data_IF_177201982603
#
_entry.id   IF_177201982603
#
_cell.length_a   1.000
_cell.length_b   1.000
_cell.length_c   1.000
_cell.angle_alpha   90.00
_cell.angle_beta   90.00
_cell.angle_gamma   90.00
#
_symmetry.space_group_name_H-M   'P 1'
#
loop_
_entity.id
_entity.type
_entity.pdbx_description
1 polymer ?
#
# COMPACT_ATOMS: atom_id res chain seq x y z
N UNK A 1 -11.45 -11.98 -15.59
CA UNK A 1 -9.48 -11.47 -14.93
C UNK A 1 -9.37 -9.98 -14.96
N UNK A 2 -9.84 -9.02 -13.78
CA UNK A 2 -9.50 -7.94 -13.96
C UNK A 2 -7.41 -7.74 -13.19
N UNK A 3 -7.19 -7.56 -13.65
CA UNK A 3 -5.67 -7.87 -13.23
C UNK A 3 -5.61 -6.37 -12.76
N UNK A 4 -5.79 -6.41 -11.06
CA UNK A 4 -4.59 -5.13 -10.67
C UNK A 4 -3.50 -4.33 -10.91
N UNK A 5 -2.98 -3.17 -10.84
CA UNK A 5 -1.54 -2.61 -11.28
C UNK A 5 -0.85 -3.19 -11.09
N UNK A 6 0.15 -3.43 -12.11
CA UNK A 6 1.15 -3.81 -12.42
C UNK A 6 2.59 -3.29 -11.96
N UNK A 7 2.93 -2.98 -11.06
CA UNK A 7 4.47 -2.51 -11.32
C UNK A 7 5.52 -3.69 -12.08
N UNK A 8 6.49 -2.72 -12.70
CA UNK A 8 7.50 -3.28 -13.00
C UNK A 8 8.23 -3.86 -12.05
N UNK A 9 8.55 -5.27 -11.29
CA UNK A 9 9.37 -5.35 -10.40
C UNK A 9 10.45 -6.31 -10.76
N UNK A 10 11.62 -5.20 -10.47
CA UNK A 10 12.49 -6.72 -10.36
C UNK A 10 13.78 -7.13 -9.35
N UNK A 11 14.28 -7.84 -8.78
CA UNK A 11 14.95 -8.31 -8.37
C UNK A 11 15.68 -7.07 -7.27
N UNK A 12 16.48 -5.77 -7.79
CA UNK A 12 16.61 -4.72 -6.23
C UNK A 12 15.72 -4.56 -6.29
N UNK A 13 14.45 -4.17 -6.86
CA UNK A 13 13.67 -2.98 -6.26
C UNK A 13 13.46 -3.53 -4.78
N UNK A 14 13.95 -2.69 -3.59
CA UNK A 14 13.55 -2.40 -2.56
C UNK A 14 11.71 -2.47 -2.06
N UNK A 15 11.08 -1.48 -2.56
CA UNK A 15 10.02 -1.25 -2.66
C UNK A 15 9.02 -2.53 -3.20
N UNK A 16 8.97 -3.62 -3.05
CA UNK A 16 8.49 -4.60 -4.10
C UNK A 16 7.34 -5.25 -3.52
N UNK A 17 7.65 -5.05 -2.16
CA UNK A 17 6.78 -5.53 -1.25
C UNK A 17 5.39 -4.38 -0.97
N UNK A 18 5.62 -2.96 -1.17
CA UNK A 18 4.93 -2.25 -1.20
C UNK A 18 4.03 -2.06 -2.30
N UNK A 19 5.14 -2.08 -3.67
CA UNK A 19 4.17 -2.24 -4.84
C UNK A 19 3.29 -3.44 -5.04
N UNK A 20 3.56 -4.66 -4.33
CA UNK A 20 2.68 -5.76 -4.34
C UNK A 20 1.40 -5.66 -3.24
N UNK A 21 1.42 -4.78 -2.39
CA UNK A 21 0.29 -4.46 -1.61
C UNK A 21 -0.69 -3.61 -1.97
N UNK A 22 -0.14 -2.57 -2.94
CA UNK A 22 -0.88 -1.29 -3.48
C UNK A 22 -1.50 -2.16 -5.33
N UNK A 23 -0.58 -2.98 -5.32
CA UNK A 23 -1.76 -4.31 -6.77
C UNK A 23 -2.92 -4.66 -6.11
N UNK A 24 -2.82 -5.39 -4.82
CA UNK A 24 -3.65 -6.13 -4.27
C UNK A 24 -4.76 -5.13 -3.52
N UNK A 25 -4.36 -3.74 -3.09
CA UNK A 25 -5.18 -2.93 -3.05
C UNK A 25 -6.00 -2.36 -4.22
N UNK A 26 -5.42 -1.99 -5.26
CA UNK A 26 -6.33 -1.75 -6.52
C UNK A 26 -7.43 -3.26 -7.11
N UNK A 27 -6.64 -4.39 -6.96
CA UNK A 27 -7.42 -5.49 -7.42
C UNK A 27 -9.14 -5.58 -7.20
N UNK A 28 -9.79 -4.14 -6.23
CA UNK A 28 -10.92 -4.61 -5.62
C UNK A 28 -11.90 -3.19 -6.21
N UNK A 29 -13.27 -3.18 -6.33
CA UNK A 29 -14.06 -2.17 -6.69
C UNK A 29 -13.82 -1.02 -5.12
N UNK A 30 -13.21 -1.53 -4.01
CA UNK A 30 -13.07 -0.82 -2.93
C UNK A 30 -11.67 -0.05 -2.62
N UNK A 31 -10.90 0.08 -3.84
CA UNK A 31 -9.79 0.98 -3.91
C UNK A 31 -9.67 2.33 -3.16
N UNK A 32 -10.92 3.11 -3.35
CA UNK A 32 -11.16 4.18 -2.82
C UNK A 32 -11.10 4.24 -1.29
N UNK A 33 -12.28 3.56 -0.71
CA UNK A 33 -12.27 2.79 0.77
C UNK A 33 -10.46 2.81 1.23
N UNK A 34 -10.02 1.66 0.79
CA UNK A 34 -8.85 1.39 1.11
C UNK A 34 -7.65 3.20 1.10
N UNK A 35 -7.53 3.38 0.03
CA UNK A 35 -7.38 4.92 0.44
C UNK A 35 -7.83 5.67 1.44
N UNK A 36 -8.26 5.88 2.04
CA UNK A 36 -8.94 6.96 2.46
C UNK A 36 -8.80 6.14 4.30
N UNK A 37 -8.82 4.52 4.22
CA UNK A 37 -8.22 3.58 5.68
C UNK A 37 -6.73 3.79 6.20
N UNK A 38 -6.16 3.99 4.88
CA UNK A 38 -4.65 4.26 5.00
C UNK A 38 -4.44 5.47 5.38
N UNK A 39 -4.92 6.60 5.31
CA UNK A 39 -4.75 8.26 5.00
C UNK A 39 -5.03 8.33 6.16
N UNK A 40 -6.23 8.40 6.27
CA UNK A 40 -7.02 8.63 7.40
C UNK A 40 -6.90 7.91 9.01
N UNK A 41 -6.85 6.48 8.55
CA UNK A 41 -7.02 6.01 10.40
C UNK A 41 -5.60 5.26 10.33
N UNK A 42 -4.34 5.33 9.15
CA UNK A 42 -3.34 5.05 9.13
C UNK A 42 -2.84 3.46 8.71
N UNK A 43 -4.06 2.78 8.28
CA UNK A 43 -4.49 1.36 7.99
C UNK A 43 -4.96 1.04 6.78
N UNK A 44 -4.12 -0.51 6.11
CA UNK A 44 -5.42 -0.83 5.12
C UNK A 44 -4.75 -2.65 4.80
N UNK A 45 -5.51 -3.36 4.56
CA UNK A 45 -4.95 -4.66 4.57
C UNK A 45 -6.26 -5.60 3.73
N UNK A 46 -5.86 -6.95 3.52
CA UNK A 46 -6.56 -7.83 2.65
C UNK A 46 -7.15 -8.87 3.81
N UNK A 47 -7.95 -9.59 3.56
CA UNK A 47 -8.22 -10.79 4.34
C UNK A 47 -7.48 -12.21 4.50
N UNK A 48 -6.40 -11.67 3.29
CA UNK A 48 -4.90 -11.89 3.68
C UNK A 48 -3.93 -11.60 4.31
N UNK A 49 -2.62 -11.99 4.65
CA UNK A 49 -2.00 -11.58 5.55
C UNK A 49 -1.18 -10.76 4.74
N UNK A 50 -1.68 -9.32 4.43
CA UNK A 50 -0.69 -8.47 3.38
C UNK A 50 -1.17 -6.85 4.16
N UNK A 51 -0.41 -5.83 4.76
CA UNK A 51 -1.13 -4.50 4.55
C UNK A 51 0.32 -3.40 4.39
N UNK A 52 -0.55 -2.18 4.74
CA UNK A 52 0.19 -0.79 4.73
C UNK A 52 -0.32 -0.28 5.99
N UNK A 53 0.47 -0.20 7.07
CA UNK A 53 0.36 0.38 8.29
C UNK A 53 1.41 1.51 8.93
N UNK A 54 0.86 2.81 8.82
CA UNK A 54 1.67 4.16 9.60
C UNK A 54 2.10 3.82 10.71
N UNK A 55 3.59 3.64 10.75
CA UNK A 55 4.28 3.59 11.57
C UNK A 55 5.09 4.82 12.37
N UNK A 56 5.02 4.99 13.77
CA UNK A 56 5.24 6.33 14.42
C UNK A 56 5.96 6.09 15.94
N UNK A 57 6.36 6.40 16.83
CA UNK A 57 6.75 6.62 17.92
C UNK A 57 6.23 5.71 18.67
N UNK A 58 4.56 5.27 18.89
CA UNK A 58 3.75 4.33 19.97
C UNK A 58 4.13 3.04 19.01
N UNK A 59 4.26 2.74 17.61
CA UNK A 59 4.90 1.58 16.90
C UNK A 59 6.51 0.95 17.05
N UNK A 60 7.07 2.39 17.38
CA UNK A 60 8.67 1.98 17.31
C UNK A 60 8.71 1.63 19.17
N UNK A 61 7.87 2.14 20.48
CA UNK A 61 7.86 1.64 21.29
C UNK A 61 7.42 0.03 21.05
N UNK A 62 6.19 -0.12 20.76
CA UNK A 62 5.46 -1.42 21.14
C UNK A 62 6.03 -3.09 20.73
N UNK A 63 7.35 -2.60 19.10
CA UNK A 63 8.25 -3.87 18.61
C UNK A 63 9.54 -2.89 18.78
N UNK A 64 10.03 -2.30 20.00
CA UNK A 64 11.61 -2.01 19.84
C UNK A 64 12.54 -1.66 19.02
N UNK A 65 11.73 -1.13 18.03
CA UNK A 65 12.67 -0.56 17.01
C UNK A 65 12.97 1.00 16.84
N UNK A 66 13.97 0.81 15.78
CA UNK A 66 13.74 2.81 16.28
C UNK A 66 13.03 3.24 15.99
N UNK A 67 12.91 4.61 15.86
CA UNK A 67 12.12 5.62 15.10
C UNK A 67 11.79 6.16 14.01
N UNK A 68 10.92 5.50 13.74
CA UNK A 68 10.65 5.67 12.54
C UNK A 68 8.93 6.49 12.06
N UNK A 69 8.75 7.62 11.23
CA UNK A 69 7.87 8.59 11.12
C UNK A 69 7.60 7.95 9.83
N UNK A 70 7.17 7.18 9.46
CA UNK A 70 6.29 6.73 7.84
C UNK A 70 5.57 5.84 8.11
N UNK A 71 5.50 4.97 6.68
CA UNK A 71 5.06 3.68 6.56
C UNK A 71 5.66 2.26 6.63
N UNK A 72 5.09 0.98 7.06
CA UNK A 72 6.02 -0.48 7.49
C UNK A 72 4.71 -1.15 5.96
N UNK A 73 5.01 -1.59 4.81
CA UNK A 73 4.38 -2.18 4.25
C UNK A 73 4.95 -3.82 4.37
N UNK A 74 4.01 -5.03 4.34
CA UNK A 74 4.20 -6.18 5.26
C UNK A 74 3.27 -7.29 4.37
N UNK A 75 4.04 -8.34 4.38
CA UNK A 75 3.42 -9.76 3.46
C UNK A 75 4.11 -10.98 4.47
N UNK A 76 2.79 -11.88 4.80
CA UNK A 76 2.99 -13.01 5.75
C UNK A 76 3.19 -14.33 4.86
N UNK A 77 3.83 -15.21 5.21
CA UNK A 77 3.97 -16.89 4.78
C UNK A 77 2.85 -17.01 3.91
N UNK A 78 1.79 -17.00 3.98
CA UNK A 78 0.97 -17.57 2.64
C UNK A 78 0.84 -16.92 1.30
N UNK A 79 1.56 -15.83 1.51
CA UNK A 79 1.37 -14.96 0.47
C UNK A 79 3.17 -14.70 -0.08
N UNK A 80 4.51 -14.69 -0.15
CA UNK A 80 5.40 -15.07 -0.59
C UNK A 80 5.65 -15.96 -1.30
N UNK A 81 5.19 -17.23 -0.83
CA UNK A 81 5.16 -18.88 -1.23
C UNK A 81 6.56 -19.40 -1.10
N UNK A 82 7.45 -18.47 0.02
CA UNK A 82 8.61 -18.92 0.43
C UNK A 82 8.27 -20.01 1.84
N UNK A 83 8.92 -21.14 2.12
CA UNK A 83 8.59 -21.81 3.35
C UNK A 83 9.08 -21.29 4.51
N UNK A 84 8.79 -20.18 5.20
CA UNK A 84 9.91 -19.10 5.67
C UNK A 84 8.12 -19.11 6.52
N UNK A 85 8.50 -18.74 7.30
CA UNK A 85 7.39 -18.54 8.41
C UNK A 85 7.17 -16.78 9.41
N UNK A 86 7.97 -16.29 8.76
CA UNK A 86 8.20 -14.44 8.58
C UNK A 86 7.74 -13.77 7.81
N UNK A 87 7.27 -12.55 8.22
CA UNK A 87 6.86 -11.77 7.78
C UNK A 87 8.09 -11.16 6.88
N UNK A 88 7.94 -10.51 5.72
CA UNK A 88 8.47 -9.78 4.94
C UNK A 88 7.92 -8.11 4.89
N UNK A 89 8.84 -7.29 5.63
CA UNK A 89 9.03 -5.94 5.40
C UNK A 89 8.97 -4.88 5.07
N UNK A 90 8.70 -3.46 4.49
CA UNK A 90 9.53 -2.41 4.21
C UNK A 90 9.01 -1.07 4.72
N UNK A 91 10.14 -0.53 4.97
CA UNK A 91 9.89 0.76 5.32
C UNK A 91 10.00 2.52 4.83
N UNK A 92 9.43 2.87 4.69
CA UNK A 92 9.26 4.20 3.52
C UNK A 92 8.42 5.27 3.77
N UNK A 93 8.56 6.89 3.46
CA UNK A 93 8.51 7.71 4.21
C UNK A 93 7.10 7.62 3.48
N UNK A 94 6.13 8.83 3.77
CA UNK A 94 5.08 9.21 2.86
C UNK A 94 5.35 9.68 1.53
N UNK A 95 6.28 10.51 0.85
CA UNK A 95 6.19 10.82 -0.07
C UNK A 95 6.55 9.48 -1.06
N UNK A 96 6.85 8.85 -0.95
CA UNK A 96 7.41 7.60 -1.45
C UNK A 96 5.73 6.79 -1.81
N UNK A 97 5.33 6.98 -0.41
CA UNK A 97 3.64 6.07 -0.79
C UNK A 97 3.04 7.06 -1.73
N UNK A 98 2.86 8.36 -1.58
CA UNK A 98 2.19 9.33 -2.17
C UNK A 98 2.64 9.31 -4.12
N UNK A 99 4.00 9.11 -3.69
CA UNK A 99 4.56 9.04 -5.30
C UNK A 99 4.13 7.37 -6.17
N UNK A 100 3.58 6.16 -5.63
CA UNK A 100 2.99 4.91 -6.24
C UNK A 100 1.69 5.26 -6.29
N UNK A 101 0.86 5.56 -4.90
CA UNK A 101 -0.36 6.02 -5.27
C UNK A 101 -0.88 6.75 -6.48
N UNK A 102 -0.21 7.64 -6.79
CA UNK A 102 -0.99 8.79 -8.56
C UNK A 102 -0.92 7.41 -9.20
N UNK A 103 0.12 7.05 -9.39
CA UNK A 103 0.53 5.89 -10.25
C UNK A 103 0.01 4.86 -10.31
N UNK A 104 -0.48 4.52 -9.34
CA UNK A 104 -1.68 3.48 -9.34
C UNK A 104 -3.39 4.20 -9.44
N UNK A 105 -2.98 5.26 -8.85
CA UNK A 105 -4.87 6.29 -9.57
C UNK A 105 -4.99 6.83 -10.50
N UNK A 106 -3.88 6.78 -11.05
CA UNK A 106 -3.86 7.47 -12.70
C UNK A 106 -4.04 6.28 -13.93
N UNK A 107 -3.91 4.74 -13.21
CA UNK A 107 -3.86 3.60 -13.84
C UNK A 107 -5.54 3.07 -13.73
N UNK A 108 -5.71 2.97 -12.39
CA UNK A 108 -7.31 2.95 -11.43
C UNK A 108 -8.56 4.19 -12.73
N UNK A 109 -8.67 4.83 -12.92
CA UNK A 109 -8.78 6.12 -13.35
C UNK A 109 -9.13 5.95 -14.78
N UNK A 110 -8.03 5.17 -15.39
CA UNK A 110 -8.02 4.83 -16.99
C UNK A 110 -8.79 3.42 -17.09
N UNK A 111 -8.64 2.41 -16.15
CA UNK A 111 -9.46 1.10 -15.80
C UNK A 111 -11.02 1.35 -15.75
N UNK A 112 -11.34 2.20 -14.70
CA UNK A 112 -12.52 2.97 -14.22
C UNK A 112 -12.87 3.90 -14.15
N UNK A 113 -13.23 4.04 -15.18
CA UNK A 113 -13.98 5.84 -15.60
C UNK A 113 -14.99 6.55 -14.66
N UNK A 114 -15.95 5.55 -14.17
CA UNK A 114 -16.89 5.81 -13.05
C UNK A 114 -16.75 5.93 -11.53
N UNK A 115 -15.13 5.64 -11.41
CA UNK A 115 -14.71 6.27 -10.22
C UNK A 115 -13.68 6.96 -10.01
N UNK A 116 -13.56 8.26 -11.34
CA UNK A 116 -12.88 8.84 -11.44
C UNK A 116 -13.27 9.73 -10.70
N UNK A 117 -14.37 10.71 -10.08
CA UNK A 117 -14.63 11.43 -9.06
C UNK A 117 -14.10 11.13 -7.87
N UNK A 118 -14.55 9.93 -7.39
CA UNK A 118 -13.82 9.97 -5.81
C UNK A 118 -12.11 9.53 -5.58
N UNK A 119 -11.95 9.15 -6.51
CA UNK A 119 -10.23 8.99 -6.50
C UNK A 119 -9.55 10.76 -7.04
N UNK A 120 -10.08 11.60 -7.78
CA UNK A 120 -9.49 12.98 -7.95
C UNK A 120 -10.12 13.57 -6.60
N UNK A 121 -11.17 13.12 -5.57
CA UNK A 121 -11.21 14.25 -4.55
C UNK A 121 -10.61 13.32 -3.44
N UNK A 122 -9.87 12.07 -3.11
CA UNK A 122 -8.83 11.69 -2.46
C UNK A 122 -7.72 12.64 -2.88
N UNK A 123 -7.53 12.50 -4.29
CA UNK A 123 -5.58 13.39 -4.04
C UNK A 123 -6.20 14.67 -3.80
N UNK A 124 -6.88 15.47 -3.84
CA UNK A 124 -7.22 16.68 -3.75
C UNK A 124 -7.18 16.89 -2.12
N UNK A 125 -7.94 15.93 -1.49
CA UNK A 125 -8.05 15.75 0.07
C UNK A 125 -6.47 15.74 0.39
N UNK A 126 -5.82 15.02 -0.16
CA UNK A 126 -4.51 14.60 0.39
C UNK A 126 -3.23 15.02 -0.13
N UNK A 127 -3.21 15.71 -1.29
CA UNK A 127 -2.44 16.34 -2.05
C UNK A 127 -1.25 15.62 -2.67
N UNK A 128 -1.68 14.38 -3.51
CA UNK A 128 -0.99 13.88 -4.50
C UNK A 128 -1.49 13.34 -5.74
#
# INVERSE_FOLDING_TARGET
>A
MEHGFVFDINDNDVLWILKYCLNLMSDTSRFAEKIHQLLDDGETGGQVEWGIHRWNEFASIEYEIDEFDGYRAFMGPEEHGEGHSEYIDVYFDIKTLKDLLCQVCDWYITQYPEQKNDILSIRDKYSF
#
